data_IF_313202258890
#
_entry.id   IF_313202258890
#
_cell.length_a   1.000
_cell.length_b   1.000
_cell.length_c   1.000
_cell.angle_alpha   90.00
_cell.angle_beta   90.00
_cell.angle_gamma   90.00
#
_symmetry.space_group_name_H-M   'P 1'
#
loop_
_entity.id
_entity.type
_entity.pdbx_description
1 polymer ?
#
# COMPACT_ATOMS: atom_id res chain seq x y z
N UNK A 1 -12.89 25.76 1.90
CA UNK A 1 -11.86 24.28 2.15
C UNK A 1 -11.74 23.32 1.48
N UNK A 2 -11.36 22.29 0.65
CA UNK A 2 -11.27 21.05 -0.03
C UNK A 2 -11.55 19.87 1.12
N UNK A 3 -12.47 19.40 1.19
CA UNK A 3 -12.62 17.93 1.84
C UNK A 3 -12.11 16.87 1.05
N UNK A 4 -11.51 16.11 1.95
CA UNK A 4 -10.76 14.85 1.81
C UNK A 4 -11.23 13.29 2.39
N UNK A 5 -11.53 12.48 1.27
CA UNK A 5 -11.78 11.08 2.33
C UNK A 5 -10.73 10.18 1.73
N UNK A 6 -9.99 9.71 2.65
CA UNK A 6 -8.80 8.87 2.76
C UNK A 6 -9.61 7.74 2.96
N UNK A 7 -9.72 6.41 1.79
CA UNK A 7 -9.78 4.91 2.63
C UNK A 7 -8.79 4.06 2.04
N UNK A 8 -7.84 3.24 3.23
CA UNK A 8 -7.01 2.11 2.94
C UNK A 8 -7.52 0.58 3.40
N UNK A 9 -7.15 0.21 2.34
CA UNK A 9 -7.14 -1.59 2.57
C UNK A 9 -5.90 -2.11 2.74
N UNK A 10 -5.42 -2.66 4.40
CA UNK A 10 -4.26 -3.00 4.20
C UNK A 10 -3.92 -4.46 3.64
N UNK A 11 -5.30 -5.09 3.10
CA UNK A 11 -5.03 -6.30 2.86
C UNK A 11 -4.94 -6.42 1.45
N UNK A 12 -5.32 -5.86 0.88
CA UNK A 12 -5.80 -5.34 -0.75
C UNK A 12 -3.84 -4.37 -1.40
N UNK A 13 -3.72 -3.86 -0.21
CA UNK A 13 -2.82 -2.94 -0.56
C UNK A 13 -3.11 -1.61 -1.17
N UNK A 14 -4.06 -1.14 -1.35
CA UNK A 14 -5.24 -0.33 -2.03
C UNK A 14 -5.23 1.04 -1.10
N UNK A 15 -4.83 2.36 -1.41
CA UNK A 15 -5.16 3.76 -0.91
C UNK A 15 -5.88 4.21 -1.98
N UNK A 16 -7.22 5.00 -1.85
CA UNK A 16 -8.22 5.61 -2.62
C UNK A 16 -8.66 6.43 -2.03
N UNK A 17 -8.45 7.90 -2.95
CA UNK A 17 -8.96 9.14 -1.77
C UNK A 17 -9.87 10.13 -2.79
N UNK A 18 -10.84 10.62 -2.12
CA UNK A 18 -12.15 10.79 -2.55
C UNK A 18 -12.45 12.49 -2.34
N UNK A 19 -12.56 13.60 -3.32
CA UNK A 19 -13.09 14.83 -3.04
C UNK A 19 -14.34 15.01 -2.81
N UNK A 20 -14.45 15.85 -1.92
CA UNK A 20 -16.06 15.86 -1.54
C UNK A 20 -16.53 16.79 -2.64
N UNK A 21 -17.63 16.58 -3.54
CA UNK A 21 -18.40 17.83 -4.07
C UNK A 21 -19.77 18.10 -3.83
N UNK A 22 -19.70 19.60 -3.34
CA UNK A 22 -21.08 20.40 -2.62
C UNK A 22 -21.90 20.09 -3.77
N UNK A 23 -21.69 20.24 -4.74
CA UNK A 23 -22.96 20.42 -6.31
C UNK A 23 -23.93 18.83 -5.92
N UNK A 24 -23.27 17.49 -6.08
CA UNK A 24 -24.07 16.58 -6.03
C UNK A 24 -24.01 16.08 -4.25
N UNK A 25 -23.72 16.65 -3.79
CA UNK A 25 -23.19 15.94 -2.45
C UNK A 25 -23.01 14.40 -1.96
N UNK A 26 -21.70 14.16 -3.07
CA UNK A 26 -21.13 12.73 -3.14
C UNK A 26 -19.87 12.86 -2.75
N UNK A 27 -19.21 12.01 -2.79
CA UNK A 27 -17.35 11.59 -2.92
C UNK A 27 -17.19 11.06 -4.32
N UNK A 28 -16.43 12.06 -5.08
CA UNK A 28 -16.35 11.50 -6.33
C UNK A 28 -14.71 11.09 -5.97
N UNK A 29 -13.89 10.19 -6.85
CA UNK A 29 -12.68 9.97 -6.78
C UNK A 29 -11.78 11.13 -7.50
N UNK A 30 -11.11 11.16 -6.82
CA UNK A 30 -9.56 12.46 -6.95
C UNK A 30 -9.41 12.16 -8.31
N UNK A 31 -8.88 10.65 -9.13
CA UNK A 31 -8.46 10.53 -10.13
C UNK A 31 -9.60 11.08 -11.54
N UNK A 32 -10.97 11.37 -11.01
CA UNK A 32 -11.67 11.44 -12.08
C UNK A 32 -11.91 13.15 -11.92
N UNK A 33 -11.73 13.78 -10.45
CA UNK A 33 -12.16 14.87 -10.08
C UNK A 33 -11.40 16.23 -11.18
N UNK A 34 -9.45 15.68 -10.51
CA UNK A 34 -8.59 16.45 -10.92
C UNK A 34 -7.16 15.45 -11.48
N UNK A 35 -7.21 15.72 -12.83
CA UNK A 35 -6.13 15.00 -13.57
C UNK A 35 -4.45 15.41 -12.63
N UNK A 36 -4.80 16.48 -12.55
CA UNK A 36 -3.59 16.76 -11.89
C UNK A 36 -3.23 16.64 -10.25
N UNK A 37 -3.52 16.44 -9.51
CA UNK A 37 -3.70 16.09 -8.25
C UNK A 37 -2.66 14.80 -7.71
N UNK A 38 -1.36 15.44 -7.38
CA UNK A 38 -0.51 14.40 -6.65
C UNK A 38 -1.15 13.09 -6.12
N UNK A 39 -2.20 13.08 -5.50
CA UNK A 39 -3.01 12.25 -4.76
C UNK A 39 -3.10 11.28 -5.97
N UNK A 40 -3.29 11.13 -7.20
CA UNK A 40 -3.57 10.40 -8.04
C UNK A 40 -1.93 9.33 -7.92
N UNK A 41 -1.33 9.45 -7.64
CA UNK A 41 0.33 9.07 -7.90
C UNK A 41 -0.04 7.26 -6.95
N UNK A 42 0.38 6.33 -7.30
CA UNK A 42 0.07 4.88 -6.84
C UNK A 42 1.04 4.65 -5.84
N UNK A 43 0.59 5.42 -4.77
CA UNK A 43 1.30 5.04 -3.25
C UNK A 43 1.01 3.69 -2.78
N UNK A 44 0.04 2.76 -3.29
CA UNK A 44 0.65 1.40 -3.25
C UNK A 44 2.37 1.16 -2.88
N UNK A 45 2.48 1.49 -3.78
CA UNK A 45 4.21 0.70 -3.27
C UNK A 45 5.12 1.50 -2.55
N UNK A 46 5.04 2.57 -2.67
CA UNK A 46 5.68 3.26 -1.63
C UNK A 46 5.62 2.81 -0.23
N UNK A 47 4.40 2.85 0.52
CA UNK A 47 3.75 2.80 1.39
C UNK A 47 4.28 1.16 2.17
N UNK A 48 4.03 0.33 0.93
CA UNK A 48 4.41 -1.07 1.02
C UNK A 48 5.57 -1.40 1.64
N UNK A 49 6.48 -0.80 0.46
CA UNK A 49 8.38 -0.28 1.00
C UNK A 49 8.26 -0.43 2.35
N UNK A 50 7.74 0.44 3.06
CA UNK A 50 8.06 0.32 4.49
C UNK A 50 8.06 -0.14 5.45
N UNK A 51 6.73 -0.77 5.13
CA UNK A 51 5.91 -1.81 5.95
C UNK A 51 6.69 -3.00 5.54
N UNK A 52 7.51 -3.39 4.84
CA UNK A 52 7.84 -4.36 3.88
C UNK A 52 9.17 -4.45 4.85
N UNK A 53 10.29 -3.26 4.58
CA UNK A 53 11.20 -3.14 4.86
C UNK A 53 11.30 -3.57 6.36
N UNK A 54 10.26 -3.19 7.32
CA UNK A 54 10.60 -3.42 8.50
C UNK A 54 9.91 -4.71 9.14
N UNK A 55 9.33 -5.82 7.89
CA UNK A 55 9.34 -6.44 8.66
C UNK A 55 10.49 -7.49 8.09
N UNK A 56 10.92 -7.62 7.20
CA UNK A 56 12.95 -7.51 6.99
C UNK A 56 13.38 -7.49 7.98
N UNK A 57 13.68 -6.46 8.38
CA UNK A 57 14.55 -6.42 9.42
C UNK A 57 13.67 -6.68 10.44
N UNK A 58 12.70 -6.98 11.15
CA UNK A 58 12.29 -7.87 12.36
C UNK A 58 12.84 -9.19 12.12
N UNK A 59 12.89 -9.63 10.68
CA UNK A 59 12.97 -11.25 10.93
C UNK A 59 14.30 -11.42 11.08
N UNK A 60 15.79 -10.55 10.48
CA UNK A 60 16.62 -10.32 10.41
C UNK A 60 16.97 -10.60 12.24
N UNK A 61 16.60 -9.16 12.94
CA UNK A 61 17.21 -9.29 14.14
C UNK A 61 16.19 -10.48 14.75
N UNK A 62 15.74 -11.47 14.70
CA UNK A 62 15.24 -12.80 15.51
C UNK A 62 16.44 -13.32 14.78
N UNK A 63 17.83 -13.64 15.16
CA UNK A 63 18.52 -14.85 15.31
C UNK A 63 18.29 -16.47 15.82
N UNK A 64 17.35 -16.91 15.23
CA UNK A 64 16.59 -17.94 15.63
C UNK A 64 16.15 -18.97 14.58
N UNK A 65 16.67 -18.77 13.30
CA UNK A 65 16.19 -19.38 12.18
C UNK A 65 18.04 -19.63 10.98
N UNK A 66 18.74 -20.81 10.70
CA UNK A 66 19.33 -20.83 9.59
C UNK A 66 18.98 -20.10 8.61
N UNK A 67 20.17 -19.34 7.66
CA UNK A 67 20.30 -18.58 6.74
C UNK A 67 19.44 -19.28 5.63
N UNK A 68 19.48 -20.75 4.81
CA UNK A 68 18.76 -21.60 4.31
C UNK A 68 17.66 -21.80 4.55
N UNK A 69 16.83 -21.57 5.57
CA UNK A 69 15.58 -21.45 6.22
C UNK A 69 14.75 -19.96 5.94
N UNK A 70 15.63 -18.81 6.02
CA UNK A 70 15.26 -17.48 5.97
C UNK A 70 15.38 -17.47 4.09
N UNK A 71 16.15 -18.24 3.43
CA UNK A 71 16.41 -17.67 2.12
C UNK A 71 15.05 -18.76 1.45
N UNK A 72 14.52 -19.94 2.11
CA UNK A 72 13.42 -20.71 1.22
C UNK A 72 12.56 -20.12 1.89
N UNK A 73 12.45 -19.47 2.92
CA UNK A 73 10.92 -18.42 3.34
C UNK A 73 10.58 -17.69 2.61
N UNK A 74 11.63 -16.59 2.34
CA UNK A 74 11.98 -15.51 1.20
C UNK A 74 11.57 -15.80 -0.20
N UNK A 75 11.86 -16.51 -0.64
CA UNK A 75 11.81 -17.50 -2.37
C UNK A 75 9.89 -17.61 -2.21
N UNK A 76 9.94 -18.91 -1.34
CA UNK A 76 8.25 -18.45 -0.95
C UNK A 76 7.29 -17.57 -0.75
N UNK A 77 7.74 -16.36 -0.06
CA UNK A 77 6.86 -15.20 0.19
C UNK A 77 6.99 -14.61 -1.27
N UNK A 78 8.05 -14.27 -2.04
CA UNK A 78 8.43 -13.85 -3.12
C UNK A 78 6.82 -14.15 -4.49
N UNK A 79 7.03 -15.89 -4.41
CA UNK A 79 6.38 -16.47 -5.60
C UNK A 79 4.89 -16.60 -4.83
N UNK A 80 4.69 -16.39 -3.82
CA UNK A 80 3.20 -16.01 -3.77
C UNK A 80 2.56 -14.41 -3.90
N UNK A 81 3.70 -13.65 -3.98
CA UNK A 81 3.29 -12.09 -4.53
C UNK A 81 3.41 -11.96 -5.69
N UNK A 82 4.03 -12.57 -6.32
CA UNK A 82 4.10 -12.45 -7.84
C UNK A 82 2.75 -13.14 -8.85
N UNK A 83 2.00 -14.24 -7.59
CA UNK A 83 1.11 -15.06 -8.42
C UNK A 83 -0.43 -14.67 -7.77
N UNK A 84 -0.58 -13.35 -7.42
CA UNK A 84 -2.12 -12.49 -7.15
C UNK A 84 -1.60 -10.93 -7.93
#
# INVERSE_FOLDING_TARGET
MTQIKIKSNPYNREISYQTFDAATEDWIDIKQSDEKSRLRETDSERFFYLLRLRKFLALLSKNTMSEEKKYNYYLKELRTSMLK
#
